data_IF_005882610384
#
_entry.id   IF_005882610384
#
_cell.length_a   1.000
_cell.length_b   1.000
_cell.length_c   1.000
_cell.angle_alpha   90.00
_cell.angle_beta   90.00
_cell.angle_gamma   90.00
#
_symmetry.space_group_name_H-M   'P 1'
#
loop_
_entity.id
_entity.type
_entity.pdbx_description
1 polymer ?
#
# COMPACT_ATOMS: atom_id res chain seq x y z
N UNK A 1 4.09 11.27 24.43
CA UNK A 1 3.11 10.22 23.84
C UNK A 1 4.61 9.12 23.16
N UNK A 2 4.25 8.31 24.26
CA UNK A 2 5.13 7.06 23.70
C UNK A 2 4.94 6.14 22.18
N UNK A 3 5.98 6.59 21.33
CA UNK A 3 5.60 5.36 20.13
C UNK A 3 6.04 3.98 20.55
N UNK A 4 5.33 3.08 20.74
CA UNK A 4 5.32 2.20 20.85
C UNK A 4 5.80 1.64 19.94
N UNK A 5 6.92 0.69 20.04
CA UNK A 5 7.35 -0.53 19.29
C UNK A 5 6.80 -1.21 18.07
N UNK A 6 6.99 -1.18 17.18
CA UNK A 6 6.19 -2.02 16.18
C UNK A 6 5.82 -3.20 17.01
N UNK A 7 5.03 -4.32 16.78
CA UNK A 7 4.86 -5.46 17.39
C UNK A 7 5.60 -6.38 16.14
N UNK A 8 6.04 -7.52 17.00
CA UNK A 8 7.02 -8.59 16.01
C UNK A 8 6.22 -9.20 14.73
N UNK A 9 4.73 -9.11 14.98
CA UNK A 9 3.43 -9.70 13.59
C UNK A 9 3.10 -8.54 12.94
N UNK A 10 4.02 -7.27 13.14
CA UNK A 10 3.37 -6.14 12.32
C UNK A 10 4.82 -5.83 11.12
N UNK A 11 5.82 -6.34 12.13
CA UNK A 11 7.57 -6.11 11.15
C UNK A 11 7.26 -7.40 10.80
N UNK A 12 6.68 -8.70 10.75
CA UNK A 12 6.75 -9.94 10.08
C UNK A 12 6.06 -9.09 8.71
N UNK A 13 4.80 -8.91 8.91
CA UNK A 13 3.75 -9.18 7.57
C UNK A 13 3.90 -7.87 7.13
N UNK A 14 4.67 -6.89 7.33
CA UNK A 14 5.42 -5.73 6.92
C UNK A 14 6.16 -6.14 5.71
N UNK A 15 7.23 -6.73 6.14
CA UNK A 15 8.70 -7.82 5.53
C UNK A 15 8.01 -8.20 4.25
N UNK A 16 6.81 -9.37 4.79
CA UNK A 16 5.58 -10.54 3.79
C UNK A 16 5.30 -9.59 2.29
N UNK A 17 4.70 -8.25 2.46
CA UNK A 17 4.08 -7.55 1.85
C UNK A 17 5.11 -6.56 0.88
N UNK A 18 6.32 -6.28 1.88
CA UNK A 18 7.41 -5.71 0.59
C UNK A 18 8.21 -6.66 0.25
N UNK A 19 8.25 -7.85 0.56
CA UNK A 19 9.07 -9.22 -0.30
C UNK A 19 7.76 -9.39 -1.55
N UNK A 20 6.81 -9.28 -1.73
CA UNK A 20 5.69 -9.21 -2.70
C UNK A 20 5.92 -8.03 -3.54
N UNK A 21 6.41 -6.91 -3.07
CA UNK A 21 5.96 -5.48 -3.76
C UNK A 21 7.35 -6.12 -4.22
N UNK A 22 8.52 -6.27 -4.09
CA UNK A 22 10.22 -6.14 -4.51
C UNK A 22 9.83 -7.54 -6.00
N UNK A 23 9.27 -7.85 -5.95
CA UNK A 23 9.04 -8.85 -7.49
C UNK A 23 8.35 -8.08 -8.81
N UNK A 24 8.02 -7.06 -8.31
CA UNK A 24 7.52 -5.81 -9.30
C UNK A 24 9.05 -5.67 -10.57
N UNK A 25 8.55 -6.10 -11.44
CA UNK A 25 9.82 -6.24 -12.82
C UNK A 25 10.27 -4.84 -13.21
N UNK A 26 9.07 -3.95 -12.87
CA UNK A 26 9.52 -2.25 -13.21
C UNK A 26 9.85 -2.04 -12.52
N UNK A 27 11.04 -1.17 -12.43
CA UNK A 27 12.41 -0.25 -11.59
C UNK A 27 11.88 1.02 -11.74
N UNK A 28 12.15 1.70 -11.08
CA UNK A 28 12.45 3.33 -10.98
C UNK A 28 13.61 3.34 -9.98
N UNK A 29 13.71 5.03 -10.59
CA UNK A 29 14.57 5.91 -10.10
C UNK A 29 14.45 6.58 -8.73
N UNK A 30 14.97 6.76 -7.96
CA UNK A 30 14.32 7.92 -6.96
C UNK A 30 15.56 8.53 -6.21
N UNK A 31 15.61 9.70 -5.91
CA UNK A 31 16.69 10.39 -5.17
C UNK A 31 15.89 10.48 -3.58
N UNK A 32 17.37 9.96 -3.27
CA UNK A 32 16.68 10.10 -1.48
C UNK A 32 17.45 10.94 -0.85
N UNK A 33 17.15 12.17 -0.37
CA UNK A 33 18.24 12.88 0.69
C UNK A 33 18.41 12.74 2.05
N UNK A 34 19.05 11.31 2.23
CA UNK A 34 19.56 10.73 2.99
C UNK A 34 20.11 12.00 4.11
N UNK A 35 20.76 12.53 3.56
CA UNK A 35 21.97 14.06 4.80
C UNK A 35 21.46 15.25 4.36
N UNK A 36 20.02 15.60 3.92
CA UNK A 36 19.71 16.51 3.62
C UNK A 36 20.22 16.93 2.33
N UNK A 37 19.38 18.13 1.74
CA UNK A 37 19.45 18.50 0.07
C UNK A 37 20.55 18.83 -0.28
N UNK A 38 21.92 19.12 0.42
CA UNK A 38 23.26 19.23 -0.32
C UNK A 38 24.05 17.92 -1.14
N UNK A 39 23.35 16.58 -0.85
CA UNK A 39 23.84 15.79 -1.25
C UNK A 39 22.81 14.36 -1.45
N UNK A 40 21.75 14.62 -2.57
CA UNK A 40 21.24 13.79 -2.79
C UNK A 40 22.05 11.93 -3.29
N UNK A 41 21.14 11.30 -2.85
CA UNK A 41 21.72 9.70 -3.12
C UNK A 41 20.80 9.43 -4.37
N UNK A 42 20.79 9.21 -5.24
CA UNK A 42 19.95 8.43 -6.11
C UNK A 42 20.44 6.77 -5.94
N UNK A 43 18.93 5.81 -6.20
CA UNK A 43 19.01 4.56 -5.84
C UNK A 43 17.72 4.00 -7.00
N UNK A 44 17.91 2.60 -7.06
CA UNK A 44 16.60 1.94 -8.09
C UNK A 44 16.13 1.13 -7.82
N UNK A 45 14.44 0.92 -7.45
CA UNK A 45 13.91 -0.21 -6.52
C UNK A 45 13.20 -0.51 -7.71
N UNK A 46 12.34 -1.60 -7.33
CA UNK A 46 10.71 -1.87 -7.88
C UNK A 46 9.68 -0.95 -7.39
N UNK A 47 9.04 -0.45 -8.68
CA UNK A 47 8.37 0.51 -9.05
C UNK A 47 6.75 -0.03 -7.36
N UNK A 48 6.34 -0.95 -7.56
CA UNK A 48 5.24 -0.93 -6.52
C UNK A 48 5.97 -0.92 -5.32
N UNK A 49 7.44 -1.24 -4.95
CA UNK A 49 7.84 -1.64 -3.71
C UNK A 49 8.13 0.50 -2.90
N UNK A 50 8.66 1.16 -3.85
CA UNK A 50 8.74 2.30 -4.12
C UNK A 50 7.25 2.99 -3.72
N UNK A 51 6.17 2.45 -4.38
CA UNK A 51 4.60 3.48 -4.36
C UNK A 51 4.24 2.81 -2.46
N UNK A 52 4.83 1.61 -2.08
CA UNK A 52 3.85 0.91 -0.97
C UNK A 52 4.60 1.91 0.34
N UNK A 53 6.08 2.16 0.12
CA UNK A 53 6.93 2.61 0.33
C UNK A 53 6.24 4.28 1.14
N UNK A 54 6.31 5.08 -0.33
CA UNK A 54 5.33 6.14 -0.23
C UNK A 54 4.23 6.35 0.99
N UNK A 55 3.51 5.54 0.47
CA UNK A 55 1.83 5.36 1.16
C UNK A 55 2.27 5.75 2.31
N UNK A 56 3.23 4.33 2.97
CA UNK A 56 3.23 4.32 4.46
C UNK A 56 4.39 5.66 4.94
N UNK A 57 4.93 6.40 4.00
CA UNK A 57 5.34 7.81 4.61
C UNK A 57 4.18 8.76 4.62
N UNK A 58 3.24 8.81 3.56
CA UNK A 58 1.85 9.53 3.77
C UNK A 58 1.25 9.61 4.90
N UNK A 59 0.93 8.17 5.29
CA UNK A 59 0.39 7.65 6.19
C UNK A 59 0.59 8.39 7.70
N UNK A 60 1.94 8.27 8.02
CA UNK A 60 1.95 8.77 9.25
C UNK A 60 2.12 10.21 9.06
N UNK A 61 2.13 11.12 7.92
CA UNK A 61 1.98 12.38 7.83
C UNK A 61 0.45 12.86 8.07
N UNK A 62 -0.74 11.90 8.11
CA UNK A 62 -1.51 12.30 8.14
C UNK A 62 -2.28 11.94 9.37
N UNK A 63 -1.86 10.40 9.94
CA UNK A 63 -2.45 9.67 11.17
C UNK A 63 -1.02 9.50 11.64
N UNK A 64 -0.16 9.91 12.47
CA UNK A 64 0.55 9.74 13.48
C UNK A 64 1.20 8.28 13.76
N UNK A 65 -0.47 8.22 14.83
CA UNK A 65 -0.55 6.75 15.60
C UNK A 65 -1.54 6.11 14.48
N UNK A 66 -1.38 5.35 13.52
CA UNK A 66 -2.38 4.32 12.83
C UNK A 66 -2.16 3.30 13.43
N UNK A 67 -3.12 2.36 13.23
CA UNK A 67 -3.62 0.93 13.67
C UNK A 67 -2.46 0.21 12.93
N UNK A 68 -2.40 -0.98 13.41
CA UNK A 68 -1.40 -1.97 12.51
C UNK A 68 -2.29 -2.73 11.81
N UNK A 69 -3.94 -2.76 11.42
CA UNK A 69 -4.30 -2.71 10.20
C UNK A 69 -4.38 -1.81 9.56
N UNK A 70 -4.42 -0.77 9.67
CA UNK A 70 -4.43 0.19 8.85
C UNK A 70 -2.93 0.63 8.06
N UNK A 71 -1.88 0.26 8.75
CA UNK A 71 -0.40 0.52 8.30
C UNK A 71 -0.23 -1.14 7.66
N UNK A 72 -1.17 -1.96 7.31
CA UNK A 72 -0.90 -3.16 6.60
C UNK A 72 -1.69 -2.94 5.57
N UNK A 73 -3.06 -2.16 5.59
CA UNK A 73 -3.53 -2.48 4.09
C UNK A 73 -2.95 -1.00 3.31
N UNK A 74 -2.46 0.24 4.29
CA UNK A 74 -1.61 0.87 3.26
C UNK A 74 -0.54 0.84 2.55
N UNK A 75 0.61 -0.31 3.00
CA UNK A 75 1.13 -1.30 2.77
C UNK A 75 0.77 -2.24 1.99
N UNK A 76 -0.10 -2.75 1.70
CA UNK A 76 -0.69 -4.16 0.77
C UNK A 76 -1.52 -3.10 -0.76
N UNK A 77 -1.23 -1.57 -0.31
CA UNK A 77 -1.97 -0.46 -1.92
C UNK A 77 -0.93 -1.02 -2.79
N UNK A 78 -1.94 -1.58 -4.41
CA UNK A 78 -1.26 -2.09 -5.32
C UNK A 78 -0.15 -3.30 -5.12
N UNK A 79 -0.79 -3.99 -4.54
CA UNK A 79 -0.20 -5.23 -4.11
C UNK A 79 -0.51 -6.20 -5.30
N UNK A 80 0.94 -6.69 -5.65
CA UNK A 80 0.91 -7.79 -7.05
C UNK A 80 0.23 -6.89 -8.28
N UNK A 81 0.07 -5.82 -8.01
CA UNK A 81 -0.47 -5.17 -9.22
C UNK A 81 0.04 -5.45 -11.05
N UNK A 82 0.74 -5.35 -11.15
CA UNK A 82 1.60 -5.95 -12.16
C UNK A 82 1.42 -6.89 -13.13
N UNK A 83 0.89 -8.06 -12.21
CA UNK A 83 0.28 -9.36 -12.50
C UNK A 83 -0.84 -9.42 -13.03
N UNK A 84 -1.46 -7.80 -13.03
CA UNK A 84 -2.82 -7.96 -13.66
C UNK A 84 -2.89 -6.50 -14.55
N UNK A 85 -2.46 -6.66 -15.74
CA UNK A 85 -2.52 -5.18 -16.25
C UNK A 85 -3.52 -4.50 -16.37
N UNK A 86 -3.78 -3.02 -16.84
CA UNK A 86 -5.23 -2.38 -17.31
C UNK A 86 -5.33 -2.95 -18.45
N UNK A 87 -4.49 -2.99 -19.25
CA UNK A 87 -5.01 -3.27 -21.03
C UNK A 87 -4.95 -4.56 -20.91
N UNK A 88 -5.39 -5.51 -19.89
CA UNK A 88 -6.21 -7.53 -20.11
C UNK A 88 -7.76 -7.04 -20.03
N UNK A 89 -7.92 -5.60 -19.45
CA UNK A 89 -9.52 -5.36 -20.35
C UNK A 89 -10.08 -4.78 -20.89
N UNK A 90 -11.00 -4.54 -20.85
CA UNK A 90 -11.12 -3.49 -22.18
C UNK A 90 -11.17 -1.99 -21.65
N UNK A 91 -10.99 -1.19 -23.22
CA UNK A 91 -10.91 0.32 -22.15
C UNK A 91 -11.98 0.56 -22.88
N UNK A 92 -13.25 0.40 -21.43
CA UNK A 92 -14.54 0.65 -21.32
C UNK A 92 -14.70 0.57 -20.17
N UNK A 93 -15.77 1.76 -19.21
CA UNK A 93 -16.21 2.07 -18.04
C UNK A 93 -16.16 1.04 -17.47
N UNK A 94 -16.88 0.20 -17.72
CA UNK A 94 -17.33 -1.65 -17.34
C UNK A 94 -16.23 -2.15 -17.27
N UNK A 95 -15.27 -2.09 -17.94
CA UNK A 95 -13.69 -3.00 -18.00
C UNK A 95 -12.66 -2.26 -16.82
N UNK A 96 -13.31 -1.13 -16.90
CA UNK A 96 -12.09 -0.49 -15.39
C UNK A 96 -12.75 -0.77 -14.11
N UNK A 97 -13.78 -1.22 -14.10
CA UNK A 97 -14.48 -1.11 -12.87
C UNK A 97 -14.51 -2.95 -12.43
N UNK A 98 -14.21 -3.78 -13.00
CA UNK A 98 -14.28 -5.08 -13.51
C UNK A 98 -12.99 -5.37 -12.52
N UNK A 99 -12.41 -5.07 -14.02
CA UNK A 99 -10.28 -4.84 -13.79
C UNK A 99 -10.22 -4.53 -12.05
N UNK A 100 -10.87 -3.17 -11.52
CA UNK A 100 -10.55 -2.74 -10.07
C UNK A 100 -11.06 -3.32 -9.24
N UNK A 101 -12.42 -4.54 -9.72
CA UNK A 101 -13.03 -4.75 -8.40
C UNK A 101 -12.55 -6.13 -8.52
N UNK A 102 -11.48 -6.60 -9.80
CA UNK A 102 -11.05 -7.56 -9.04
C UNK A 102 -9.55 -7.84 -8.84
N UNK A 103 -8.96 -6.71 -8.92
CA UNK A 103 -7.98 -6.18 -8.39
C UNK A 103 -8.08 -5.92 -6.69
N UNK A 104 -8.89 -5.23 -6.41
CA UNK A 104 -9.23 -4.98 -5.05
C UNK A 104 -9.68 -6.38 -4.14
N UNK A 105 -10.02 -7.49 -4.54
CA UNK A 105 -10.18 -8.48 -4.12
C UNK A 105 -9.16 -9.24 -4.17
N UNK A 106 -8.39 -9.61 -4.77
CA UNK A 106 -7.26 -10.60 -5.34
C UNK A 106 -6.15 -10.09 -3.80
N UNK A 107 -5.88 -8.82 -3.90
CA UNK A 107 -4.95 -7.79 -3.11
C UNK A 107 -5.31 -7.89 -1.33
N UNK A 108 -6.71 -7.71 -1.24
CA UNK A 108 -7.14 -8.43 0.08
C UNK A 108 -6.63 -9.82 0.80
N UNK A 109 -7.13 -11.11 -0.17
CA UNK A 109 -7.01 -12.26 -0.03
C UNK A 109 -5.54 -12.34 0.10
N UNK A 110 -4.39 -11.72 -0.80
CA UNK A 110 -3.47 -11.46 -0.55
C UNK A 110 -2.44 -10.89 0.80
N UNK A 111 -3.33 -9.72 1.09
CA UNK A 111 -2.81 -9.03 2.34
C UNK A 111 -3.36 -9.59 3.75
N UNK A 112 -4.37 -10.30 3.63
CA UNK A 112 -5.40 -11.65 4.96
C UNK A 112 -4.03 -12.60 4.84
N UNK A 113 -3.70 -13.36 3.74
CA UNK A 113 -2.88 -14.63 4.05
C UNK A 113 -1.46 -13.98 4.80
N UNK A 114 -0.85 -13.16 4.22
CA UNK A 114 0.25 -12.27 5.03
C UNK A 114 -0.11 -12.08 6.15
N UNK A 115 -1.00 -11.83 6.69
CA UNK A 115 -1.33 -11.37 8.12
C UNK A 115 -1.33 -12.92 9.08
N UNK A 116 -2.10 -13.57 8.40
CA UNK A 116 -2.30 -14.57 9.38
C UNK A 116 -0.66 -15.52 9.14
N UNK A 117 0.27 -15.74 8.50
CA UNK A 117 1.41 -15.99 8.23
C UNK A 117 2.03 -15.44 9.44
N UNK A 118 2.02 -13.91 9.38
CA UNK A 118 2.46 -13.41 10.49
C UNK A 118 1.71 -13.23 12.26
N UNK A 119 1.08 -13.90 11.98
CA UNK A 119 0.23 -14.60 13.27
C UNK A 119 -0.87 -13.70 13.90
N UNK A 120 -1.17 -12.66 12.99
CA UNK A 120 -2.37 -12.10 12.84
C UNK A 120 -3.72 -13.49 13.30
N UNK A 121 -4.36 -12.76 14.17
CA UNK A 121 -5.89 -13.71 14.23
C UNK A 121 -7.03 -13.42 12.83
N UNK A 122 -7.86 -14.53 12.40
CA UNK A 122 -8.47 -14.06 11.44
C UNK A 122 -9.12 -13.01 11.23
N UNK A 123 -9.69 -12.47 12.55
CA UNK A 123 -10.81 -11.00 12.35
C UNK A 123 -9.95 -9.62 12.14
N UNK A 124 -8.53 -9.79 12.74
CA UNK A 124 -7.56 -9.20 12.71
C UNK A 124 -7.42 -9.25 10.80
N UNK A 125 -6.96 -10.07 10.16
CA UNK A 125 -6.69 -10.16 9.16
C UNK A 125 -7.61 -10.10 8.24
N UNK A 126 -8.89 -10.59 8.16
CA UNK A 126 -10.27 -9.56 7.62
C UNK A 126 -10.37 -8.35 7.56
N UNK A 127 -10.19 -7.71 8.59
CA UNK A 127 -10.02 -6.09 8.92
C UNK A 127 -8.80 -5.55 8.37
N UNK A 128 -7.76 -6.10 7.97
CA UNK A 128 -6.85 -5.73 6.66
C UNK A 128 -7.39 -5.83 5.49
N UNK A 129 -8.02 -6.82 4.93
CA UNK A 129 -8.21 -6.90 3.43
C UNK A 129 -9.83 -6.66 3.26
N UNK A 130 -10.82 -5.98 4.59
CA UNK A 130 -12.11 -5.14 4.25
C UNK A 130 -11.56 -3.43 4.11
N UNK A 131 -10.50 -3.36 4.97
CA UNK A 131 -9.76 -1.58 4.11
C UNK A 131 -8.95 -1.69 3.01
N UNK A 132 -8.07 -2.91 2.92
CA UNK A 132 -7.65 -3.11 0.91
C UNK A 132 -8.66 -2.81 0.21
N UNK A 133 -10.14 -4.04 0.79
CA UNK A 133 -11.20 -3.69 -0.27
C UNK A 133 -12.03 -2.13 -0.43
N UNK A 134 -11.60 -1.02 0.13
CA UNK A 134 -12.21 0.06 0.70
C UNK A 134 -13.83 -0.43 1.08
N UNK A 135 -13.98 -1.17 2.12
CA UNK A 135 -15.39 -1.42 2.58
C UNK A 135 -15.97 -0.05 3.61
N UNK A 136 -16.90 -0.17 3.13
CA UNK A 136 -17.57 0.77 4.40
C UNK A 136 -16.87 2.45 4.36
N UNK A 137 -16.28 2.56 2.84
CA UNK A 137 -15.59 4.36 3.40
C UNK A 137 -16.65 5.38 3.83
N UNK A 138 -17.49 5.16 3.67
CA UNK A 138 -18.60 6.44 3.95
C UNK A 138 -18.77 6.45 5.96
N UNK A 139 -18.54 5.15 6.72
CA UNK A 139 -18.34 5.02 7.88
C UNK A 139 -17.38 5.13 8.49
N UNK A 140 -16.61 3.98 7.55
CA UNK A 140 -14.91 3.83 8.90
C UNK A 140 -14.09 4.40 8.38
N UNK A 141 -13.59 5.49 9.45
CA UNK A 141 -12.39 6.23 9.85
C UNK A 141 -11.55 6.01 8.58
N UNK A 142 -11.01 4.63 8.96
CA UNK A 142 -9.73 3.69 8.21
C UNK A 142 -9.54 3.80 7.37
N UNK A 143 -10.91 3.74 6.34
CA UNK A 143 -11.02 3.68 5.57
C UNK A 143 -10.85 4.99 4.93
N UNK A 144 -11.62 5.57 4.83
CA UNK A 144 -11.37 7.21 4.83
C UNK A 144 -10.20 7.54 4.72
N UNK A 145 -9.39 7.70 5.79
CA UNK A 145 -7.65 7.50 6.11
C UNK A 145 -7.11 7.12 5.23
N UNK A 146 -7.44 6.16 4.35
CA UNK A 146 -7.04 5.28 3.50
C UNK A 146 -7.05 5.63 2.15
N UNK A 147 -8.20 6.15 1.81
CA UNK A 147 -8.44 6.96 0.33
C UNK A 147 -7.53 8.37 0.26
N UNK A 148 -7.99 8.87 1.53
CA UNK A 148 -7.37 10.24 1.43
C UNK A 148 -5.31 9.69 1.55
N UNK A 149 -4.92 8.99 2.15
CA UNK A 149 -3.49 8.92 1.52
C UNK A 149 -3.49 8.07 0.44
N UNK A 150 -4.29 7.51 -0.37
CA UNK A 150 -3.76 6.95 -1.67
C UNK A 150 -4.30 8.03 -2.74
N UNK A 151 -5.36 9.26 -2.61
CA UNK A 151 -5.31 10.56 -2.98
C UNK A 151 -4.09 11.52 -3.32
N UNK A 152 -3.71 11.77 -1.70
CA UNK A 152 -2.10 12.40 -1.84
C UNK A 152 -1.38 11.61 -2.22
N UNK A 153 -0.94 10.64 -2.20
CA UNK A 153 0.38 9.82 -2.66
C UNK A 153 -0.29 9.67 -4.18
N UNK A 154 -1.12 9.60 -5.03
CA UNK A 154 -1.49 9.75 -6.39
C UNK A 154 -1.38 11.26 -6.97
N UNK A 155 -1.50 12.09 -6.39
CA UNK A 155 -1.12 13.74 -6.75
C UNK A 155 -0.07 13.69 -6.85
N UNK A 156 0.73 12.94 -5.78
CA UNK A 156 2.78 13.74 -5.48
C UNK A 156 2.81 12.29 -6.41
N UNK A 157 2.40 11.54 -7.17
CA UNK A 157 3.31 10.45 -8.31
C UNK A 157 2.78 11.23 -9.48
N UNK A 158 1.63 12.10 -9.69
CA UNK A 158 1.11 12.11 -10.83
C UNK A 158 1.96 13.53 -11.38
N UNK A 159 2.67 14.45 -10.27
CA UNK A 159 2.93 15.89 -10.34
C UNK A 159 4.82 15.50 -10.90
N UNK A 160 5.61 14.14 -10.79
CA UNK A 160 6.48 13.93 -11.60
C UNK A 160 6.23 14.02 -13.14
N UNK A 161 4.79 14.17 -13.75
CA UNK A 161 5.36 14.17 -15.19
C UNK A 161 4.45 15.67 -15.68
N UNK A 162 4.50 16.71 -15.62
CA UNK A 162 4.65 17.97 -15.79
C UNK A 162 5.58 18.71 -15.25
#
# INVERSE_FOLDING_TARGET
>A
MTTTAPSDKLTKALSLIDEAHAQDPRLTTITIADNGPENPTTTTLPYELHYANKMTTYLHKHTPNPSEPLQLAIRAQHLKRWEVPRDSYPATKAGYYSWRTYLAKRQAELAERMCLEAGYSGPEAERVGALVRKEDLRKDEETQVLEDVACLVFLDDQSWGF
#
